data_IF_353676252849
#
_entry.id   IF_353676252849
#
_cell.length_a   1.000
_cell.length_b   1.000
_cell.length_c   1.000
_cell.angle_alpha   90.00
_cell.angle_beta   90.00
_cell.angle_gamma   90.00
#
_symmetry.space_group_name_H-M   'P 1'
#
loop_
_entity.id
_entity.type
_entity.pdbx_description
1 polymer ?
#
# COMPACT_ATOMS: atom_id res chain seq x y z
N UNK A 1 -18.08 7.56 -28.57
CA UNK A 1 -18.61 6.82 -27.82
C UNK A 1 -18.34 5.38 -28.45
N UNK A 2 -18.43 4.77 -27.15
CA UNK A 2 -18.30 3.27 -27.00
C UNK A 2 -18.67 3.17 -25.80
N UNK A 3 -20.39 2.74 -26.04
CA UNK A 3 -21.31 2.17 -24.75
C UNK A 3 -21.34 0.63 -25.07
N UNK A 4 -20.02 -0.01 -23.54
CA UNK A 4 -20.08 -1.63 -23.79
C UNK A 4 -21.37 -1.59 -22.87
N UNK A 5 -22.56 -2.37 -23.77
CA UNK A 5 -23.71 -2.92 -23.32
C UNK A 5 -23.12 -4.23 -22.91
N UNK A 6 -23.28 -4.65 -21.59
CA UNK A 6 -23.08 -6.09 -21.14
C UNK A 6 -24.34 -7.01 -21.03
N UNK A 7 -24.54 -7.50 -21.71
CA UNK A 7 -25.68 -8.78 -21.88
C UNK A 7 -25.39 -9.93 -21.24
N UNK A 8 -24.31 -10.19 -20.77
CA UNK A 8 -24.42 -11.48 -20.09
C UNK A 8 -23.42 -11.40 -18.94
N UNK A 9 -23.61 -12.25 -18.23
CA UNK A 9 -22.74 -12.00 -16.92
C UNK A 9 -21.04 -12.81 -17.24
N UNK A 10 -21.15 -13.25 -17.87
CA UNK A 10 -19.90 -13.29 -18.78
C UNK A 10 -18.85 -12.59 -19.05
N UNK A 11 -19.82 -11.50 -19.57
CA UNK A 11 -18.70 -10.17 -20.26
C UNK A 11 -18.76 -9.36 -18.68
N UNK A 12 -19.09 -9.76 -18.23
CA UNK A 12 -18.91 -8.90 -16.16
C UNK A 12 -18.10 -9.46 -16.18
N UNK A 13 -17.48 -10.78 -16.33
CA UNK A 13 -16.09 -11.01 -15.52
C UNK A 13 -14.86 -11.20 -16.43
N UNK A 14 -15.03 -11.07 -17.38
CA UNK A 14 -14.10 -10.66 -18.16
C UNK A 14 -12.56 -9.44 -17.93
N UNK A 15 -11.53 -9.92 -17.57
CA UNK A 15 -10.36 -9.38 -17.14
C UNK A 15 -10.24 -7.93 -18.04
N UNK A 16 -10.26 -7.96 -19.23
CA UNK A 16 -9.98 -6.90 -20.19
C UNK A 16 -11.24 -6.74 -20.86
N UNK A 17 -12.28 -6.04 -20.64
CA UNK A 17 -13.75 -5.77 -21.14
C UNK A 17 -13.42 -4.98 -22.99
N UNK A 18 -12.38 -4.59 -23.17
CA UNK A 18 -11.89 -3.78 -24.30
C UNK A 18 -10.55 -4.18 -24.89
N UNK A 19 -9.79 -4.41 -26.25
CA UNK A 19 -9.09 -4.38 -26.76
C UNK A 19 -7.69 -2.73 -25.64
N UNK A 20 -8.52 -1.70 -25.55
CA UNK A 20 -7.94 -0.54 -24.66
C UNK A 20 -7.06 -0.86 -23.84
N UNK A 21 -7.87 -1.59 -23.12
CA UNK A 21 -7.27 -2.37 -21.57
C UNK A 21 -5.99 -3.38 -21.81
N UNK A 22 -6.28 -3.78 -22.46
CA UNK A 22 -4.99 -4.93 -23.38
C UNK A 22 -3.88 -3.71 -23.48
N UNK A 23 -3.74 -3.17 -23.96
CA UNK A 23 -2.89 -1.87 -24.60
C UNK A 23 -2.69 -1.34 -23.67
N UNK A 24 -2.85 -0.61 -22.64
CA UNK A 24 -2.49 -0.13 -21.94
C UNK A 24 -1.80 -0.45 -20.56
N UNK A 25 -2.33 -1.70 -20.31
CA UNK A 25 -1.73 -2.93 -19.17
C UNK A 25 -0.49 -3.30 -19.93
N UNK A 26 -0.49 -3.47 -20.98
CA UNK A 26 0.47 -4.33 -21.86
C UNK A 26 1.77 -3.33 -21.94
N UNK A 27 1.26 -1.65 -22.41
CA UNK A 27 2.48 -0.57 -22.28
C UNK A 27 3.07 -0.13 -20.74
N UNK A 28 2.17 -0.51 -20.09
CA UNK A 28 2.91 -0.47 -18.60
C UNK A 28 3.65 -1.46 -18.02
N UNK A 29 3.21 -2.66 -18.58
CA UNK A 29 3.99 -3.90 -18.44
C UNK A 29 5.57 -3.80 -18.96
N UNK A 30 5.44 -3.09 -19.79
CA UNK A 30 6.96 -2.84 -21.33
C UNK A 30 7.86 -2.29 -20.57
N UNK A 31 7.04 -1.04 -20.16
CA UNK A 31 7.98 0.36 -19.48
C UNK A 31 8.22 -0.40 -17.58
N UNK A 32 7.43 -0.91 -17.49
CA UNK A 32 8.30 -1.89 -16.27
C UNK A 32 9.59 -2.43 -15.83
N UNK A 33 9.09 -3.81 -17.14
CA UNK A 33 10.27 -4.40 -17.74
C UNK A 33 11.75 -3.46 -17.96
N UNK A 34 11.63 -2.76 -18.75
CA UNK A 34 12.67 -1.39 -18.99
C UNK A 34 13.18 -0.84 -18.03
N UNK A 35 11.81 -0.54 -16.66
CA UNK A 35 12.58 1.03 -15.73
C UNK A 35 14.19 0.22 -14.72
N UNK A 36 14.30 -0.76 -14.75
CA UNK A 36 15.63 -1.48 -14.18
C UNK A 36 16.88 -0.82 -15.19
N UNK A 37 16.34 -1.15 -16.28
CA UNK A 37 17.41 -0.71 -17.32
C UNK A 37 18.12 0.90 -17.97
N UNK A 38 16.91 1.36 -17.53
CA UNK A 38 16.86 3.46 -17.67
C UNK A 38 17.41 4.06 -16.69
N UNK A 39 16.89 3.57 -15.23
CA UNK A 39 16.69 4.33 -14.06
C UNK A 39 17.70 3.96 -13.70
N UNK A 40 18.22 5.42 -12.95
CA UNK A 40 19.29 4.90 -11.82
C UNK A 40 19.12 4.34 -10.84
N UNK A 41 19.95 3.39 -10.15
CA UNK A 41 20.17 2.79 -8.96
C UNK A 41 19.43 2.93 -7.85
N UNK A 42 19.41 4.37 -7.58
CA UNK A 42 18.60 5.07 -6.55
C UNK A 42 17.08 4.48 -6.74
N UNK A 43 16.67 5.36 -8.02
CA UNK A 43 15.43 4.78 -8.54
C UNK A 43 14.63 3.40 -8.64
N UNK A 44 15.31 2.55 -9.10
CA UNK A 44 15.24 0.76 -9.13
C UNK A 44 15.01 0.95 -7.67
N UNK A 45 15.63 1.13 -6.16
CA UNK A 45 15.73 0.88 -5.29
C UNK A 45 14.16 1.26 -4.94
N UNK A 46 14.08 2.50 -4.77
CA UNK A 46 12.09 3.07 -4.61
C UNK A 46 11.36 2.26 -5.18
N UNK A 47 11.69 1.72 -6.44
CA UNK A 47 11.14 0.92 -7.11
C UNK A 47 10.49 -0.11 -6.30
N UNK A 48 11.32 -0.64 -5.67
CA UNK A 48 11.77 -1.65 -5.23
C UNK A 48 10.59 -1.67 -4.28
N UNK A 49 10.82 -0.50 -3.00
CA UNK A 49 9.95 -0.09 -1.89
C UNK A 49 8.50 -0.23 -2.40
N UNK A 50 8.05 0.75 -3.80
CA UNK A 50 6.51 0.54 -3.96
C UNK A 50 5.87 -0.64 -3.91
N UNK A 51 7.15 -1.78 -4.90
CA UNK A 51 6.23 -2.83 -4.86
C UNK A 51 5.77 -3.24 -3.44
N UNK A 52 6.90 -2.94 -2.41
CA UNK A 52 6.13 -3.97 -1.66
C UNK A 52 5.43 -3.20 -0.68
N UNK A 53 5.26 -1.89 -0.60
CA UNK A 53 4.10 -1.25 -0.14
C UNK A 53 2.93 -1.66 -0.93
N UNK A 54 3.29 -1.64 -1.99
CA UNK A 54 1.98 -1.55 -2.94
C UNK A 54 1.30 -2.88 -3.02
N UNK A 55 2.08 -4.47 -2.42
CA UNK A 55 1.75 -5.29 -1.86
C UNK A 55 1.01 -5.40 -0.62
N UNK A 56 1.72 -4.80 0.42
CA UNK A 56 0.94 -4.62 1.97
C UNK A 56 -0.29 -4.22 1.44
N UNK A 57 -0.39 -2.84 0.81
CA UNK A 57 -1.87 -1.95 0.86
C UNK A 57 -2.87 -2.43 -0.06
N UNK A 58 -2.47 -3.49 -1.12
CA UNK A 58 -3.34 -4.77 -1.69
C UNK A 58 -4.05 -5.34 -0.37
N UNK A 59 -3.43 -6.12 0.20
CA UNK A 59 -3.20 -7.05 1.72
C UNK A 59 -4.76 -5.89 2.06
N UNK A 60 -4.07 -4.73 2.98
CA UNK A 60 -4.85 -4.19 3.88
C UNK A 60 -6.68 -4.03 3.04
N UNK A 61 -6.09 -3.44 1.56
CA UNK A 61 -7.54 -3.33 1.05
C UNK A 61 -8.47 -4.12 1.18
N UNK A 62 -7.78 -5.47 0.76
CA UNK A 62 -8.70 -6.67 1.05
C UNK A 62 -9.45 -6.28 2.16
N UNK A 63 -9.17 -6.27 3.50
CA UNK A 63 -9.47 -6.77 4.70
C UNK A 63 -10.45 -5.01 5.02
N UNK A 64 -9.38 -4.33 5.02
CA UNK A 64 -10.27 -2.99 5.40
C UNK A 64 -11.24 -2.14 4.30
N UNK A 65 -10.75 -2.33 3.04
CA UNK A 65 -11.36 -1.77 1.71
C UNK A 65 -12.57 -3.00 1.79
N UNK A 66 -12.32 -3.84 1.28
CA UNK A 66 -13.81 -4.82 0.66
C UNK A 66 -13.93 -5.64 1.68
N UNK A 67 -13.99 -5.52 2.74
CA UNK A 67 -14.50 -6.57 4.20
C UNK A 67 -14.74 -5.44 5.21
N UNK A 68 -14.38 -3.89 5.26
CA UNK A 68 -14.54 -3.23 6.60
C UNK A 68 -14.00 -3.37 7.68
N UNK A 69 -12.67 -4.19 7.83
CA UNK A 69 -12.42 -4.43 8.82
C UNK A 69 -11.34 -3.47 8.83
N UNK A 70 -11.39 -2.43 9.28
CA UNK A 70 -10.01 -1.94 9.47
C UNK A 70 -8.91 -2.14 10.87
N UNK A 71 -7.72 -1.87 10.19
CA UNK A 71 -6.79 -2.55 10.81
C UNK A 71 -5.31 -2.33 10.97
N UNK A 72 -4.79 -1.97 12.31
CA UNK A 72 -3.39 -1.26 12.74
C UNK A 72 -2.38 -1.87 12.73
N UNK A 73 -3.05 -3.22 12.76
CA UNK A 73 -1.84 -4.42 12.90
C UNK A 73 -0.84 -4.98 11.77
N UNK A 74 -0.57 -4.28 10.52
CA UNK A 74 -0.20 -4.65 9.25
C UNK A 74 1.48 -5.01 9.32
N UNK A 75 1.88 -3.85 9.97
CA UNK A 75 3.42 -4.02 10.34
C UNK A 75 3.82 -5.19 11.27
N UNK A 76 2.94 -5.68 12.55
CA UNK A 76 3.59 -6.86 12.93
C UNK A 76 3.04 -8.27 12.02
N UNK A 77 2.48 -8.55 11.28
CA UNK A 77 2.40 -9.01 10.05
C UNK A 77 3.58 -8.95 8.98
N UNK A 78 3.79 -8.22 8.37
CA UNK A 78 4.98 -7.36 7.63
C UNK A 78 6.29 -8.52 8.88
N UNK A 79 6.49 -8.14 9.93
CA UNK A 79 7.21 -8.55 11.26
C UNK A 79 7.43 -9.94 11.13
N UNK A 80 6.43 -10.48 11.25
CA UNK A 80 6.37 -12.22 11.52
C UNK A 80 6.95 -12.38 10.18
N UNK A 81 6.58 -11.95 9.17
CA UNK A 81 7.05 -12.58 7.80
C UNK A 81 8.45 -12.45 7.80
N UNK A 82 9.02 -11.82 7.98
CA UNK A 82 10.31 -10.93 7.53
C UNK A 82 11.59 -11.96 8.82
N UNK A 83 10.89 -11.82 10.02
CA UNK A 83 11.43 -12.73 10.78
C UNK A 83 11.42 -14.19 10.65
N UNK A 84 10.54 -14.83 10.05
CA UNK A 84 10.21 -16.18 9.75
C UNK A 84 11.06 -16.43 8.90
N UNK A 85 11.13 -15.63 7.46
CA UNK A 85 12.52 -15.51 6.59
C UNK A 85 13.67 -15.45 6.81
N UNK A 86 14.33 -14.83 7.88
CA UNK A 86 15.47 -14.76 8.49
C UNK A 86 16.17 -15.53 9.53
N UNK A 87 14.72 -16.31 10.23
CA UNK A 87 15.14 -17.45 11.10
C UNK A 87 15.57 -18.80 10.03
N UNK A 88 14.28 -19.32 9.49
CA UNK A 88 14.49 -20.16 8.00
C UNK A 88 15.72 -19.98 7.38
N UNK A 89 16.42 -18.71 7.26
CA UNK A 89 17.41 -18.84 6.61
C UNK A 89 18.90 -19.09 7.28
N UNK A 90 18.78 -19.45 8.35
CA UNK A 90 19.90 -19.93 9.61
C UNK A 90 19.97 -20.86 9.11
N UNK A 91 19.03 -21.62 8.97
CA UNK A 91 18.99 -23.46 8.26
C UNK A 91 19.35 -23.56 6.75
N UNK A 92 19.60 -22.58 6.25
CA UNK A 92 19.68 -22.44 5.11
C UNK A 92 18.61 -23.30 3.94
N UNK A 93 17.49 -23.16 4.43
CA UNK A 93 16.56 -23.52 3.51
C UNK A 93 16.07 -22.63 2.29
N UNK A 94 15.77 -23.18 1.14
CA UNK A 94 15.97 -22.42 0.43
C UNK A 94 14.78 -21.19 -0.27
N UNK A 95 14.98 -20.60 -0.80
CA UNK A 95 13.97 -19.08 -0.91
C UNK A 95 12.78 -19.36 -1.17
N UNK A 96 12.43 -20.07 -2.13
CA UNK A 96 10.56 -20.12 -2.08
C UNK A 96 9.77 -21.18 -1.22
N UNK A 97 10.50 -22.00 -0.18
CA UNK A 97 10.15 -22.95 0.86
C UNK A 97 9.82 -21.94 1.99
N UNK A 98 10.98 -21.35 2.37
CA UNK A 98 10.97 -20.09 3.06
C UNK A 98 9.97 -18.96 3.02
N UNK A 99 9.83 -18.47 1.60
CA UNK A 99 8.80 -17.30 1.18
C UNK A 99 7.74 -18.03 1.44
N UNK A 100 7.19 -19.42 1.19
CA UNK A 100 5.61 -19.84 1.44
C UNK A 100 5.41 -19.72 2.63
N UNK A 101 6.31 -20.40 3.46
CA UNK A 101 6.33 -20.58 4.90
C UNK A 101 6.16 -19.00 5.69
N UNK A 102 6.87 -18.55 5.43
CA UNK A 102 6.42 -17.34 5.94
C UNK A 102 5.05 -16.51 5.70
N UNK A 103 4.78 -16.57 4.48
CA UNK A 103 3.57 -16.21 4.31
C UNK A 103 2.33 -16.98 4.81
N UNK A 104 2.25 -18.34 5.26
CA UNK A 104 1.45 -19.28 5.32
C UNK A 104 1.42 -19.00 6.62
N UNK A 105 2.51 -18.82 7.53
CA UNK A 105 2.64 -18.80 8.98
C UNK A 105 1.98 -17.57 9.66
N UNK A 106 2.37 -16.45 8.98
CA UNK A 106 1.71 -15.20 8.58
C UNK A 106 -0.02 -15.33 8.43
N UNK A 107 -0.13 -16.22 7.68
CA UNK A 107 -2.03 -16.07 7.57
C UNK A 107 -2.65 -17.15 8.72
N UNK A 108 -1.75 -17.73 9.50
CA UNK A 108 -2.19 -18.67 10.27
C UNK A 108 -2.23 -17.66 11.56
N UNK A 109 -1.68 -16.62 11.45
CA UNK A 109 -1.76 -15.55 12.81
C UNK A 109 -2.46 -14.91 12.26
N UNK A 110 -2.52 -14.44 11.77
CA UNK A 110 -3.75 -13.70 10.70
C UNK A 110 -5.56 -14.32 11.12
N UNK A 111 -5.74 -15.37 10.88
CA UNK A 111 -6.36 -16.27 10.89
C UNK A 111 -6.74 -16.09 12.85
N UNK A 112 -5.33 -16.08 13.50
CA UNK A 112 -5.94 -16.42 15.06
C UNK A 112 -6.43 -15.17 15.32
N UNK A 113 -5.70 -13.95 15.12
CA UNK A 113 -6.26 -12.48 15.24
C UNK A 113 -7.47 -12.40 14.90
N UNK A 114 -8.14 -12.78 13.75
CA UNK A 114 -9.05 -12.52 12.92
C UNK A 114 -10.22 -13.31 14.19
N UNK A 115 -10.29 -14.19 15.19
CA UNK A 115 -10.89 -14.48 16.00
C UNK A 115 -11.35 -13.73 16.84
N UNK A 116 -10.38 -12.96 17.75
CA UNK A 116 -11.31 -11.68 18.79
C UNK A 116 -11.96 -10.89 17.73
N UNK A 117 -11.69 -10.38 16.59
CA UNK A 117 -12.13 -9.80 15.35
C UNK A 117 -13.34 -9.88 15.00
N UNK A 118 -14.07 -11.32 15.62
CA UNK A 118 -15.59 -11.93 15.41
C UNK A 118 -16.41 -10.70 16.09
N UNK A 119 -16.04 -10.40 17.52
CA UNK A 119 -16.78 -10.00 18.42
C UNK A 119 -16.76 -8.41 18.43
N UNK A 120 -15.73 -7.77 17.76
CA UNK A 120 -15.47 -6.48 17.79
C UNK A 120 -15.74 -5.60 16.41
N UNK A 121 -16.23 -4.56 16.54
CA UNK A 121 -16.26 -3.76 15.14
C UNK A 121 -15.96 -2.50 15.65
N UNK A 122 -15.71 -1.68 14.39
CA UNK A 122 -15.37 -0.46 13.95
C UNK A 122 -14.02 0.01 14.84
N UNK A 123 -13.64 1.03 16.01
CA UNK A 123 -13.47 0.96 16.46
C UNK A 123 -12.07 0.44 17.60
N UNK A 124 -12.88 -0.64 18.45
CA UNK A 124 -12.76 -2.02 19.18
C UNK A 124 -11.58 -2.37 18.26
N UNK A 125 -11.81 -2.99 17.11
CA UNK A 125 -11.63 -3.91 16.57
C UNK A 125 -9.92 -2.80 16.20
N UNK A 126 -9.91 -1.69 15.63
CA UNK A 126 -8.60 -0.85 15.27
C UNK A 126 -7.92 -1.06 16.78
N UNK A 127 -8.33 -0.87 18.15
CA UNK A 127 -7.90 -0.83 19.22
C UNK A 127 -7.02 -1.97 19.13
N UNK A 128 -7.89 -3.07 19.35
CA UNK A 128 -7.66 -4.59 19.51
C UNK A 128 -6.15 -5.31 18.84
N UNK A 129 -6.57 -4.56 17.34
CA UNK A 129 -4.90 -4.76 16.24
C UNK A 129 -3.74 -3.89 16.51
N UNK A 130 -3.86 -2.79 16.72
CA UNK A 130 -2.95 -2.14 17.79
C UNK A 130 -2.27 -2.79 18.96
N UNK A 131 -3.09 -3.75 19.83
CA UNK A 131 -2.28 -4.10 20.56
C UNK A 131 -1.65 -5.35 20.62
N UNK A 132 -2.42 -6.06 19.55
CA UNK A 132 -1.73 -7.23 18.61
C UNK A 132 -0.33 -6.42 18.08
N UNK A 133 -0.30 -5.63 17.69
CA UNK A 133 0.79 -4.99 16.92
C UNK A 133 2.08 -4.73 18.21
N UNK A 134 1.79 -3.61 19.33
CA UNK A 134 2.72 -4.04 20.09
C UNK A 134 2.84 -5.10 20.98
N UNK A 135 1.84 -6.42 21.06
CA UNK A 135 2.41 -7.85 21.47
C UNK A 135 3.70 -8.31 20.57
N UNK A 136 3.34 -8.05 19.62
CA UNK A 136 4.62 -8.55 18.61
C UNK A 136 5.57 -8.05 18.45
N UNK A 137 5.81 -6.57 18.54
CA UNK A 137 7.02 -6.46 18.35
C UNK A 137 7.54 -6.37 20.07
N UNK A 138 6.72 -6.29 21.39
CA UNK A 138 7.52 -6.59 22.37
C UNK A 138 8.10 -8.12 22.44
N UNK A 139 7.32 -8.87 21.85
CA UNK A 139 7.85 -10.87 21.85
C UNK A 139 9.05 -10.61 20.70
N UNK A 140 9.22 -9.48 19.69
CA UNK A 140 10.19 -10.12 19.26
C UNK A 140 11.26 -9.36 19.61
N UNK A 141 11.46 -8.23 20.36
CA UNK A 141 12.52 -7.42 21.28
C UNK A 141 13.08 -8.57 22.05
N UNK A 142 11.99 -9.23 22.79
CA UNK A 142 12.07 -9.84 24.05
C UNK A 142 13.03 -11.92 23.84
N UNK A 143 12.14 -12.21 22.61
CA UNK A 143 12.58 -13.63 22.33
C UNK A 143 14.16 -13.49 21.56
N UNK A 144 15.15 -13.37 22.65
CA UNK A 144 16.24 -13.52 22.05
C UNK A 144 16.67 -14.66 21.59
N UNK A 145 16.21 -16.11 21.61
CA UNK A 145 16.62 -17.52 21.54
C UNK A 145 16.50 -17.49 19.94
N UNK A 146 15.29 -16.48 19.14
CA UNK A 146 14.80 -16.89 17.79
C UNK A 146 14.78 -15.55 16.79
N UNK A 147 15.07 -14.49 17.35
CA UNK A 147 14.72 -13.30 17.22
C UNK A 147 15.98 -12.03 17.09
N UNK A 148 16.79 -12.50 17.78
CA UNK A 148 18.74 -11.83 18.78
C UNK A 148 17.79 -10.74 19.12
N UNK A 149 16.23 -10.47 19.69
CA UNK A 149 16.54 -9.21 20.61
C UNK A 149 16.35 -8.32 20.10
N UNK A 150 16.51 -6.73 20.74
CA UNK A 150 16.90 -5.77 20.01
C UNK A 150 18.33 -5.93 19.37
N UNK A 151 19.37 -7.02 19.43
CA UNK A 151 20.54 -6.87 18.29
C UNK A 151 20.13 -7.01 17.19
N UNK A 152 18.97 -7.39 16.68
CA UNK A 152 18.29 -7.70 15.41
C UNK A 152 19.00 -9.05 14.25
N UNK A 153 18.16 -9.27 12.95
CA UNK A 153 19.20 -10.05 12.91
C UNK A 153 19.45 -9.25 11.23
N UNK A 154 20.76 -10.01 10.80
CA UNK A 154 21.05 -10.31 9.28
C UNK A 154 20.86 -11.22 8.59
N UNK A 155 19.99 -10.63 7.10
CA UNK A 155 19.92 -11.49 6.21
C UNK A 155 20.61 -11.99 4.89
N UNK A 156 20.93 -12.82 4.86
CA UNK A 156 21.81 -13.32 3.26
C UNK A 156 21.04 -12.79 2.46
N UNK A 157 21.71 -12.86 1.71
CA UNK A 157 21.20 -12.56 0.13
C UNK A 157 20.03 -14.09 -0.36
N UNK A 158 19.45 -13.94 -1.30
CA UNK A 158 18.64 -14.54 -1.79
C UNK A 158 19.31 -15.48 -2.76
N UNK A 159 19.30 -17.13 -2.67
CA UNK A 159 19.56 -17.95 -3.65
C UNK A 159 18.68 -19.04 -4.04
N UNK A 160 18.50 -18.14 -5.70
CA UNK A 160 17.72 -18.69 -6.43
C UNK A 160 18.19 -19.74 -7.54
N UNK A 161 17.96 -21.37 -7.60
CA UNK A 161 18.58 -22.11 -8.63
C UNK A 161 20.16 -21.84 -8.72
N UNK A 162 20.73 -21.76 -7.10
CA UNK A 162 22.18 -21.64 -7.35
C UNK A 162 22.94 -20.35 -7.65
N UNK A 163 22.14 -19.01 -8.26
CA UNK A 163 22.82 -18.15 -8.37
C UNK A 163 21.75 -16.96 -7.29
N UNK A 164 23.30 -16.12 -6.61
CA UNK A 164 23.32 -15.41 -6.15
C UNK A 164 22.33 -14.00 -6.55
N UNK A 165 21.04 -13.55 -5.80
CA UNK A 165 20.65 -12.07 -6.35
C UNK A 165 20.78 -11.04 -5.23
N UNK A 166 21.30 -10.17 -5.62
CA UNK A 166 22.10 -9.31 -4.62
C UNK A 166 20.86 -8.36 -4.79
N UNK A 167 20.06 -7.82 -3.52
CA UNK A 167 18.89 -6.41 -3.19
C UNK A 167 18.95 -5.31 -4.21
N UNK A 168 20.02 -5.08 -4.63
CA UNK A 168 19.93 -3.17 -6.25
C UNK A 168 20.07 -3.76 -7.42
N UNK A 169 19.98 -5.06 -7.73
CA UNK A 169 20.19 -6.08 -8.71
C UNK A 169 18.50 -5.77 -9.47
N UNK A 170 18.84 -5.74 -11.11
CA UNK A 170 17.64 -5.91 -11.70
C UNK A 170 16.61 -7.33 -11.18
N UNK A 171 17.14 -8.27 -11.49
CA UNK A 171 16.47 -9.94 -10.69
C UNK A 171 15.72 -9.56 -9.68
N UNK A 172 15.92 -8.83 -8.67
CA UNK A 172 15.26 -8.79 -6.81
C UNK A 172 14.28 -7.46 -7.17
N UNK A 173 14.58 -6.42 -8.36
CA UNK A 173 13.27 -5.42 -8.59
C UNK A 173 12.23 -6.37 -8.96
N UNK A 174 12.30 -7.40 -10.51
CA UNK A 174 11.16 -8.82 -10.78
C UNK A 174 10.87 -9.36 -9.95
N UNK A 175 11.55 -9.95 -8.93
CA UNK A 175 10.91 -10.70 -7.87
C UNK A 175 10.72 -9.83 -7.21
N UNK A 176 10.30 -8.61 -6.62
CA UNK A 176 9.27 -8.06 -6.17
C UNK A 176 7.89 -7.59 -6.69
N UNK A 177 8.10 -7.29 -8.25
CA UNK A 177 7.46 -6.75 -9.15
C UNK A 177 6.45 -8.04 -9.74
N UNK A 178 7.29 -9.27 -9.57
CA UNK A 178 6.17 -10.65 -10.13
C UNK A 178 5.44 -10.86 -8.85
N UNK A 179 5.92 -10.74 -7.24
CA UNK A 179 4.67 -10.89 -6.30
C UNK A 179 3.94 -9.79 -6.39
N UNK A 180 4.12 -8.81 -6.63
CA UNK A 180 2.81 -7.18 -6.68
C UNK A 180 2.01 -7.90 -7.70
N UNK A 181 2.58 -8.17 -9.06
CA UNK A 181 1.67 -8.66 -9.86
C UNK A 181 0.92 -9.54 -9.51
N UNK A 182 1.48 -11.04 -8.99
CA UNK A 182 0.69 -12.38 -8.44
C UNK A 182 -0.12 -11.74 -7.50
N UNK A 183 -0.50 -11.30 -6.66
CA UNK A 183 -1.26 -10.42 -5.61
C UNK A 183 -2.58 -9.66 -5.99
N UNK A 184 -2.25 -8.53 -7.23
CA UNK A 184 -3.10 -8.40 -7.68
C UNK A 184 -4.14 -8.96 -8.57
N UNK A 185 -3.21 -9.86 -9.35
CA UNK A 185 -4.37 -11.02 -9.99
C UNK A 185 -4.89 -11.45 -9.27
N UNK A 186 -4.30 -12.23 -7.93
CA UNK A 186 -4.50 -13.15 -7.04
C UNK A 186 -6.04 -12.17 -6.23
N UNK A 187 -6.00 -11.30 -6.09
CA UNK A 187 -6.27 -10.28 -5.32
C UNK A 187 -8.04 -9.87 -6.29
N UNK A 188 -7.81 -9.82 -7.60
CA UNK A 188 -8.79 -9.44 -9.02
C UNK A 188 -9.57 -10.80 -8.67
N UNK A 189 -9.29 -12.23 -8.70
CA UNK A 189 -9.60 -13.13 -8.97
C UNK A 189 -10.92 -13.38 -7.64
N UNK A 190 -10.06 -13.25 -6.49
CA UNK A 190 -10.78 -13.44 -5.14
C UNK A 190 -11.80 -12.47 -4.96
N UNK A 191 -11.96 -11.41 -5.53
CA UNK A 191 -13.05 -10.40 -5.73
C UNK A 191 -14.05 -10.63 -6.35
N UNK A 192 -13.92 -11.36 -7.62
CA UNK A 192 -15.06 -12.12 -8.70
C UNK A 192 -15.63 -13.36 -7.88
N UNK A 193 -14.76 -14.09 -6.88
CA UNK A 193 -15.07 -15.10 -6.33
C UNK A 193 -16.47 -15.15 -5.51
N UNK A 194 -16.77 -15.96 -4.87
CA UNK A 194 -18.04 -16.03 -4.34
C UNK A 194 -17.92 -15.19 -3.02
N UNK A 195 -16.15 -15.44 -2.32
CA UNK A 195 -15.70 -14.81 -1.35
C UNK A 195 -15.89 -13.13 -1.49
N UNK A 196 -15.40 -12.96 -2.88
CA UNK A 196 -14.87 -11.18 -2.57
C UNK A 196 -16.79 -11.06 -2.32
N UNK A 197 -17.71 -11.13 -2.98
CA UNK A 197 -19.30 -11.48 -2.94
C UNK A 197 -19.61 -11.25 -1.71
N UNK A 198 -18.87 -12.03 -0.31
CA UNK A 198 -19.40 -12.28 0.38
C UNK A 198 -18.64 -11.12 1.31
N UNK A 199 -17.21 -10.61 1.13
CA UNK A 199 -16.40 -9.44 1.87
C UNK A 199 -17.29 -8.52 1.32
N UNK A 200 -18.15 -8.14 0.44
CA UNK A 200 -18.67 -6.79 -0.13
C UNK A 200 -19.76 -6.94 0.46
N UNK A 201 -20.66 -7.75 0.85
CA UNK A 201 -22.05 -7.98 1.45
C UNK A 201 -22.16 -7.47 2.93
N UNK A 202 -20.84 -8.15 4.06
CA UNK A 202 -20.47 -7.97 5.13
C UNK A 202 -20.20 -6.78 5.32
N UNK A 203 -18.84 -5.98 4.77
CA UNK A 203 -19.07 -4.64 4.11
C UNK A 203 -20.38 -3.28 4.19
N UNK A 204 -20.89 -4.03 3.45
CA UNK A 204 -21.61 -3.04 3.56
C UNK A 204 -23.09 -3.22 4.55
N UNK A 205 -23.30 -4.60 5.19
CA UNK A 205 -24.15 -4.86 6.42
C UNK A 205 -23.91 -5.93 6.80
N UNK A 206 -23.55 -6.49 7.99
CA UNK A 206 -23.49 -7.32 8.21
C UNK A 206 -24.66 -7.85 8.67
N UNK A 207 -25.34 -7.47 9.08
CA UNK A 207 -26.68 -8.07 9.50
C UNK A 207 -27.45 -8.95 8.10
N UNK A 208 -27.70 -7.72 7.40
CA UNK A 208 -28.33 -8.27 6.02
C UNK A 208 -27.46 -9.36 5.43
N UNK A 209 -26.12 -9.32 5.60
CA UNK A 209 -25.23 -10.60 5.00
C UNK A 209 -25.64 -11.49 5.40
N UNK A 210 -25.69 -12.26 7.29
CA UNK A 210 -26.60 -13.18 7.67
C UNK A 210 -27.65 -13.50 7.67
N UNK A 211 -28.65 -12.70 7.53
CA UNK A 211 -29.85 -12.72 6.92
C UNK A 211 -30.00 -13.27 5.79
N UNK A 212 -29.12 -13.32 4.73
CA UNK A 212 -29.12 -13.62 3.37
C UNK A 212 -27.77 -15.29 3.34
N UNK A 213 -28.12 -15.25 4.90
CA UNK A 213 -27.09 -17.01 4.81
C UNK A 213 -25.60 -16.97 4.84
N UNK A 214 -25.11 -16.02 4.91
CA UNK A 214 -23.70 -15.73 4.83
C UNK A 214 -23.06 -15.84 5.95
N UNK A 215 -22.01 -16.87 6.52
CA UNK A 215 -21.58 -17.18 7.44
C UNK A 215 -20.11 -15.84 7.88
N UNK A 216 -20.67 -14.74 8.34
CA UNK A 216 -19.93 -13.60 8.67
C UNK A 216 -18.76 -13.99 9.08
N UNK A 217 -18.47 -14.78 10.73
CA UNK A 217 -17.39 -15.16 11.56
C UNK A 217 -16.60 -15.82 10.53
N UNK A 218 -16.94 -16.79 9.50
CA UNK A 218 -15.92 -17.25 8.39
C UNK A 218 -14.90 -16.41 7.73
N UNK A 219 -15.97 -15.46 7.27
CA UNK A 219 -15.42 -14.46 6.01
C UNK A 219 -14.69 -13.56 6.55
N UNK A 220 -14.92 -13.20 7.68
CA UNK A 220 -14.01 -12.08 8.34
C UNK A 220 -12.62 -12.88 8.94
N UNK A 221 -12.54 -14.05 9.05
CA UNK A 221 -11.07 -14.85 9.68
C UNK A 221 -10.36 -15.15 8.46
N UNK A 222 -11.58 -15.53 7.20
CA UNK A 222 -10.63 -15.58 5.89
C UNK A 222 -10.07 -14.67 5.31
N UNK A 223 -10.88 -13.11 5.38
CA UNK A 223 -10.19 -11.62 4.89
C UNK A 223 -8.70 -11.96 5.84
N UNK A 224 -8.85 -11.69 7.14
CA UNK A 224 -7.64 -11.52 8.26
C UNK A 224 -6.25 -12.40 7.71
N UNK A 225 -7.07 -14.07 7.58
CA UNK A 225 -5.79 -15.06 7.29
C UNK A 225 -5.35 -14.29 5.53
N UNK A 226 -5.98 -13.94 4.65
CA UNK A 226 -5.29 -13.65 3.18
C UNK A 226 -4.68 -12.56 3.30
N UNK A 227 -5.14 -11.66 3.98
CA UNK A 227 -4.65 -10.40 3.95
C UNK A 227 -3.20 -10.49 5.34
N UNK A 228 -2.75 -11.04 6.15
CA UNK A 228 -2.00 -11.08 7.04
C UNK A 228 -0.92 -12.23 6.24
N UNK A 229 -1.41 -13.27 4.98
CA UNK A 229 -0.57 -14.05 4.01
C UNK A 229 0.10 -13.29 3.16
N UNK A 230 -0.70 -12.20 2.58
CA UNK A 230 0.30 -11.53 1.43
C UNK A 230 1.38 -10.61 2.15
N UNK A 231 0.79 -9.95 3.48
CA UNK A 231 1.88 -9.05 4.22
C UNK A 231 2.83 -9.75 4.52
N UNK A 232 2.67 -11.33 5.01
CA UNK A 232 3.75 -11.94 5.66
C UNK A 232 5.25 -12.11 4.06
N UNK A 233 4.49 -12.37 3.04
CA UNK A 233 5.36 -12.30 1.92
C UNK A 233 5.43 -10.98 1.23
N UNK A 234 5.02 -9.95 1.43
CA UNK A 234 5.66 -8.37 1.45
C UNK A 234 6.90 -8.23 2.77
N UNK A 235 6.77 -8.61 4.02
CA UNK A 235 7.82 -8.86 4.85
C UNK A 235 9.24 -9.81 4.52
N UNK A 236 8.97 -10.55 3.81
CA UNK A 236 10.07 -11.62 3.47
C UNK A 236 11.02 -10.50 2.16
N UNK A 237 10.57 -9.48 1.26
CA UNK A 237 10.92 -9.20 0.03
C UNK A 237 11.46 -7.55 1.09
N UNK A 238 10.94 -7.15 2.09
CA UNK A 238 10.94 -6.14 2.76
C UNK A 238 12.51 -6.54 3.73
N UNK A 239 12.42 -7.45 4.15
CA UNK A 239 13.76 -8.37 5.03
C UNK A 239 14.87 -8.22 4.34
N UNK A 240 14.51 -8.77 3.24
CA UNK A 240 15.96 -8.60 2.05
C UNK A 240 16.18 -7.35 1.15
N UNK A 241 15.32 -6.66 1.28
CA UNK A 241 15.75 -5.37 0.74
C UNK A 241 16.57 -4.08 1.88
N UNK A 242 16.22 -4.55 2.69
CA UNK A 242 17.36 -3.74 4.33
C UNK A 242 17.99 -4.91 4.99
N UNK A 243 18.19 -5.89 4.18
CA UNK A 243 19.58 -6.91 4.96
C UNK A 243 19.76 -7.14 6.14
N UNK A 244 18.91 -6.34 7.12
CA UNK A 244 19.06 -5.99 8.74
C UNK A 244 17.76 -5.80 8.95
N UNK A 245 17.06 -6.13 9.93
CA UNK A 245 15.84 -6.34 10.55
C UNK A 245 16.12 -6.34 12.02
N UNK A 246 15.27 -5.41 12.72
CA UNK A 246 15.17 -5.34 14.52
C UNK A 246 13.64 -4.67 14.55
N UNK A 247 13.31 -5.17 15.41
CA UNK A 247 11.93 -4.88 16.04
C UNK A 247 12.04 -3.35 16.25
N UNK A 248 12.30 -2.58 16.31
CA UNK A 248 11.98 -1.14 15.92
C UNK A 248 11.79 -0.51 14.51
N UNK A 249 12.11 -1.60 13.59
CA UNK A 249 11.94 -1.28 11.87
C UNK A 249 10.07 -1.70 12.06
N UNK A 250 9.18 -1.65 12.72
CA UNK A 250 7.71 -2.56 12.83
C UNK A 250 7.31 -1.99 13.45
N UNK A 251 7.13 -0.42 13.99
CA UNK A 251 6.02 -0.21 15.04
C UNK A 251 4.89 0.07 14.12
N UNK A 252 4.28 0.87 15.10
CA UNK A 252 2.62 1.13 15.15
C UNK A 252 3.21 2.59 13.98
N UNK A 253 3.93 3.24 13.76
CA UNK A 253 4.35 4.29 12.63
C UNK A 253 3.32 3.75 11.36
N UNK A 254 4.93 2.59 10.99
CA UNK A 254 4.70 2.00 9.71
C UNK A 254 3.08 1.52 9.50
N UNK A 255 2.67 0.88 10.68
CA UNK A 255 1.00 0.46 10.06
C UNK A 255 0.29 1.38 9.59
N UNK A 256 0.69 2.47 10.55
CA UNK A 256 -0.25 3.67 10.12
C UNK A 256 0.14 4.45 8.47
N UNK A 257 1.40 4.38 8.46
CA UNK A 257 1.77 4.29 6.55
C UNK A 257 1.16 3.73 5.66
N UNK A 258 0.89 2.20 6.24
CA UNK A 258 0.05 1.50 4.99
C UNK A 258 -1.31 1.49 5.17
N UNK A 259 -2.09 2.25 6.40
CA UNK A 259 -3.32 2.84 5.84
C UNK A 259 -3.32 4.24 5.09
N UNK A 260 -1.99 4.82 5.29
CA UNK A 260 -2.32 6.31 4.67
C UNK A 260 -2.47 6.14 3.00
N UNK A 261 -1.41 4.63 2.76
CA UNK A 261 -1.20 4.42 1.46
C UNK A 261 -2.43 4.14 0.73
N UNK A 262 -3.68 3.00 1.26
CA UNK A 262 -4.95 3.49 1.12
C UNK A 262 -6.26 4.35 1.12
N UNK A 263 -5.64 5.19 2.64
CA UNK A 263 -6.40 6.61 2.24
C UNK A 263 -6.44 7.57 1.11
N UNK A 264 -4.86 7.70 0.87
CA UNK A 264 -5.04 8.40 -0.34
C UNK A 264 -4.51 7.84 -1.86
N UNK A 265 -4.33 6.65 -1.91
CA UNK A 265 -4.88 5.55 -2.90
C UNK A 265 -6.11 5.69 -3.51
N UNK A 266 -7.14 5.58 -2.25
CA UNK A 266 -7.88 5.06 -2.58
C UNK A 266 -8.77 3.73 -1.66
N UNK A 267 -9.99 3.48 -1.32
CA UNK A 267 -10.12 2.64 -0.34
C UNK A 267 -11.10 1.36 -0.66
N UNK A 268 -11.52 1.90 -2.43
CA UNK A 268 -12.13 1.30 -2.67
C UNK A 268 -11.68 0.58 -4.19
N UNK A 269 -10.20 0.54 -4.85
CA UNK A 269 -9.54 0.06 -5.66
C UNK A 269 -8.21 -0.30 -5.78
N UNK A 270 -8.13 -1.50 -6.02
CA UNK A 270 -6.67 -2.20 -5.93
C UNK A 270 -5.47 -1.10 -6.80
N UNK A 271 -5.97 -0.42 -8.19
CA UNK A 271 -5.25 0.53 -8.95
C UNK A 271 -4.53 1.85 -7.76
N UNK A 272 -5.94 2.26 -6.82
CA UNK A 272 -5.27 2.89 -5.74
C UNK A 272 -4.77 2.26 -5.01
N UNK A 273 -4.57 1.54 -4.20
CA UNK A 273 -3.66 0.98 -3.32
C UNK A 273 -2.28 0.94 -4.08
N UNK A 274 -1.88 0.49 -5.43
CA UNK A 274 -0.41 0.91 -6.11
C UNK A 274 -0.23 2.42 -6.13
N UNK A 275 -1.09 3.38 -6.42
CA UNK A 275 -0.98 4.90 -6.66
C UNK A 275 -0.74 5.49 -5.23
N UNK A 276 -1.42 4.98 -4.59
CA UNK A 276 -0.62 5.26 -2.84
C UNK A 276 0.67 5.01 -2.53
N UNK A 277 0.94 3.65 -2.96
CA UNK A 277 2.02 3.20 -2.56
C UNK A 277 2.94 4.08 -3.35
N UNK A 278 2.70 4.55 -4.44
CA UNK A 278 3.63 5.59 -5.04
C UNK A 278 4.09 6.54 -4.42
N UNK A 279 2.63 7.23 -4.53
CA UNK A 279 2.87 8.52 -3.43
C UNK A 279 3.53 8.41 -2.52
N UNK A 280 3.25 7.76 -1.33
CA UNK A 280 4.13 7.61 -0.23
C UNK A 280 5.50 7.18 0.45
N UNK A 281 5.92 6.04 -0.83
CA UNK A 281 7.16 6.06 -0.85
C UNK A 281 8.01 7.13 -1.76
N UNK A 282 7.33 7.70 -2.39
CA UNK A 282 8.07 8.90 -3.75
C UNK A 282 8.34 10.03 -3.05
N UNK A 283 7.84 10.33 -1.98
CA UNK A 283 7.12 11.92 -1.14
C UNK A 283 8.27 12.30 -0.48
N UNK A 284 9.00 10.94 0.39
CA UNK A 284 10.46 10.90 1.32
C UNK A 284 11.68 11.64 -0.08
N UNK A 285 11.87 11.07 -1.17
CA UNK A 285 12.52 11.62 -2.46
C UNK A 285 12.14 12.71 -2.94
N UNK A 286 10.76 13.09 -3.06
CA UNK A 286 10.63 14.43 -3.16
C UNK A 286 10.48 15.86 -2.35
N UNK A 287 10.47 15.17 -1.18
CA UNK A 287 10.92 16.27 -0.06
C UNK A 287 11.93 16.19 0.45
N UNK A 288 13.34 15.35 -0.13
CA UNK A 288 14.80 15.84 0.27
C UNK A 288 15.16 16.40 -0.75
N UNK A 289 14.69 16.25 -2.32
CA UNK A 289 15.04 16.93 -3.58
C UNK A 289 14.82 18.25 -3.28
N UNK A 290 13.37 18.91 -2.39
CA UNK A 290 13.20 20.13 -2.08
C UNK A 290 13.75 20.82 -1.25
N UNK A 291 14.17 19.85 -0.03
CA UNK A 291 15.28 20.53 0.83
C UNK A 291 16.69 21.01 0.35
N UNK A 292 17.33 20.09 -0.16
CA UNK A 292 18.84 19.91 -0.99
C UNK A 292 18.67 21.28 -2.12
N UNK A 293 17.76 21.26 -2.95
CA UNK A 293 18.21 21.55 -4.05
C UNK A 293 16.96 23.39 -4.34
N UNK A 294 15.91 23.37 -3.86
CA UNK A 294 15.20 24.52 -3.37
C UNK A 294 15.95 25.81 -2.78
N UNK A 295 16.81 25.69 -2.03
CA UNK A 295 17.59 27.13 -1.41
C UNK A 295 18.59 27.37 -2.72
N UNK A 296 19.13 26.42 -3.48
CA UNK A 296 19.83 26.82 -4.26
C UNK A 296 19.00 27.58 -6.03
N UNK A 297 18.26 26.86 -5.84
CA UNK A 297 17.31 28.03 -7.04
C UNK A 297 16.38 29.14 -6.33
N UNK A 298 16.15 29.20 -5.06
CA UNK A 298 16.21 30.84 -4.40
C UNK A 298 17.30 31.53 -4.25
N UNK A 299 18.39 31.38 -4.33
CA UNK A 299 19.50 31.78 -4.48
C UNK A 299 20.03 32.45 -4.99
N UNK A 300 20.25 31.66 -6.55
CA UNK A 300 20.20 31.67 -8.10
C UNK A 300 19.30 32.74 -8.76
N UNK A 301 17.67 32.84 -8.19
CA UNK A 301 16.42 33.48 -8.45
C UNK A 301 16.63 34.88 -7.76
N UNK A 302 16.94 35.04 -6.84
CA UNK A 302 17.77 36.34 -5.96
C UNK A 302 19.03 36.96 -6.38
N UNK A 303 19.62 36.46 -7.36
CA UNK A 303 20.85 36.97 -7.75
C UNK A 303 20.49 37.42 -8.84
N UNK A 304 19.69 36.47 -9.98
CA UNK A 304 19.26 37.03 -10.87
C UNK A 304 18.06 38.19 -10.91
N UNK A 305 17.43 38.44 -9.98
CA UNK A 305 16.36 39.71 -9.67
C UNK A 305 17.54 40.92 -9.33
N UNK A 306 18.86 41.08 -8.94
CA UNK A 306 19.81 41.90 -8.67
C UNK A 306 20.21 42.16 -7.37
N UNK A 307 19.89 41.50 -6.65
CA UNK A 307 20.31 40.86 -5.14
C UNK A 307 21.56 40.97 -5.35
N UNK A 308 22.51 41.83 -4.75
CA UNK A 308 24.27 41.14 -4.46
C UNK A 308 24.64 39.78 -4.28
N UNK A 309 25.71 39.34 -5.02
CA UNK A 309 25.95 38.47 -4.26
C UNK A 309 26.21 37.96 -3.17
N UNK A 310 26.46 38.89 -2.17
CA UNK A 310 26.47 38.25 -0.42
C UNK A 310 24.47 38.34 -0.49
N UNK A 311 24.19 38.80 -0.15
CA UNK A 311 22.52 38.93 -0.55
C UNK A 311 21.76 37.76 -0.61
N UNK A 312 22.38 37.17 -1.57
CA UNK A 312 21.87 36.45 -2.39
C UNK A 312 22.38 34.97 -1.71
N UNK A 313 23.36 34.67 -1.07
CA UNK A 313 24.15 33.95 -0.20
C UNK A 313 23.52 33.39 1.08
N UNK A 314 23.10 35.04 1.49
CA UNK A 314 22.36 34.85 2.64
C UNK A 314 20.77 34.49 3.00
N UNK A 315 20.24 34.61 1.53
CA UNK A 315 18.91 34.25 1.16
C UNK A 315 19.08 33.13 1.18
N UNK A 316 19.80 32.10 0.52
CA UNK A 316 20.03 30.84 0.33
C UNK A 316 20.22 30.08 1.50
N UNK A 317 21.44 30.53 2.06
CA UNK A 317 21.44 29.92 3.46
C UNK A 317 20.03 30.07 4.97
N UNK A 318 19.60 31.22 4.49
CA UNK A 318 18.41 31.10 5.49
C UNK A 318 17.20 30.18 5.21
N UNK A 319 17.06 29.76 3.51
CA UNK A 319 16.25 28.91 3.07
C UNK A 319 16.64 27.42 3.23
N UNK A 320 18.19 27.29 3.39
CA UNK A 320 18.92 25.88 3.89
C UNK A 320 18.59 25.70 4.70
N UNK A 321 18.73 26.82 5.72
CA UNK A 321 18.28 26.76 7.56
C UNK A 321 16.70 26.66 7.77
N UNK A 322 15.80 27.12 7.25
CA UNK A 322 14.59 26.45 7.42
C UNK A 322 14.34 25.39 6.89
N UNK A 323 14.55 25.15 5.68
CA UNK A 323 14.30 23.89 4.77
C UNK A 323 15.00 22.61 5.67
N UNK A 324 16.20 22.98 6.55
CA UNK A 324 16.82 21.56 7.99
C UNK A 324 16.55 21.77 8.87
N UNK A 325 15.24 22.70 9.20
CA UNK A 325 14.71 22.74 10.86
C UNK A 325 14.31 21.12 10.79
N UNK A 326 14.43 20.69 12.15
CA UNK A 326 14.23 19.50 12.40
C UNK A 326 12.99 19.08 12.50
N UNK A 327 11.89 18.38 12.43
CA UNK A 327 10.13 18.59 12.25
C UNK A 327 9.87 18.71 10.84
N UNK A 328 10.69 19.87 10.33
CA UNK A 328 9.71 20.34 9.21
C UNK A 328 8.86 19.17 8.08
N UNK A 329 9.89 18.34 8.09
CA UNK A 329 10.08 17.03 6.60
C UNK A 329 8.36 16.39 6.91
N UNK A 330 8.73 16.06 8.36
CA UNK A 330 7.53 15.56 8.91
C UNK A 330 5.79 16.20 9.31
N UNK A 331 6.48 17.28 9.51
CA UNK A 331 5.12 18.61 9.48
C UNK A 331 4.55 18.75 8.23
N UNK A 332 5.75 18.95 7.14
CA UNK A 332 4.91 18.79 5.68
C UNK A 332 4.21 17.86 5.24
N UNK A 333 4.73 16.52 5.26
CA UNK A 333 4.67 14.94 5.07
C UNK A 333 2.90 15.16 6.15
N UNK A 334 2.57 15.25 7.20
CA UNK A 334 1.35 15.04 7.73
C UNK A 334 0.50 16.29 7.49
N UNK A 335 1.20 17.87 6.86
CA UNK A 335 0.00 18.46 6.37
C UNK A 335 -0.31 18.16 5.02
N UNK A 336 0.55 17.47 4.08
CA UNK A 336 0.31 17.16 2.56
C UNK A 336 -0.65 15.70 2.78
N UNK A 337 -0.81 15.01 3.64
CA UNK A 337 -2.13 13.96 4.35
C UNK A 337 -3.15 14.66 4.91
N UNK A 338 -3.03 15.43 5.54
CA UNK A 338 -4.68 15.93 5.76
C UNK A 338 -4.91 17.07 4.52
N UNK A 339 -3.83 17.41 4.04
CA UNK A 339 -5.04 18.04 2.71
C UNK A 339 -5.73 17.18 1.82
N UNK A 340 -4.93 15.95 1.45
CA UNK A 340 -5.34 15.02 0.38
C UNK A 340 -6.61 13.99 1.05
N UNK A 341 -6.68 13.76 2.78
CA UNK A 341 -8.04 13.56 3.18
C UNK A 341 -9.07 14.05 2.79
N UNK A 342 -8.99 15.37 3.30
CA UNK A 342 -9.83 16.27 3.01
C UNK A 342 -9.94 17.19 2.08
N UNK A 343 -9.82 17.21 1.02
CA UNK A 343 -10.06 17.44 -0.52
C UNK A 343 -9.99 16.31 -1.43
N UNK A 344 -9.91 14.97 -1.04
CA UNK A 344 -10.11 14.02 -2.09
C UNK A 344 -10.29 12.68 -1.20
N UNK A 345 -11.41 12.84 -0.90
CA UNK A 345 -12.32 11.74 -0.02
C UNK A 345 -12.16 10.39 -1.20
N UNK A 346 -11.90 10.16 -2.07
CA UNK A 346 -12.06 9.01 -3.12
C UNK A 346 -10.73 9.01 -3.35
N UNK A 347 -9.39 9.61 -2.37
CA UNK A 347 -8.44 9.30 -3.32
C UNK A 347 -7.28 9.43 -4.55
N UNK A 348 -6.63 9.33 -4.94
CA UNK A 348 -5.98 9.65 -6.38
C UNK A 348 -6.56 8.71 -7.32
N UNK A 349 -7.42 7.67 -7.22
CA UNK A 349 -8.00 6.61 -7.82
C UNK A 349 -9.77 7.02 -8.33
N UNK A 350 -10.35 7.98 -7.68
CA UNK A 350 -11.36 8.88 -7.83
C UNK A 350 -10.62 10.08 -8.35
N UNK A 351 -9.76 10.74 -8.44
CA UNK A 351 -9.49 11.52 -9.62
C UNK A 351 -8.89 11.29 -10.79
N UNK A 352 -8.55 10.00 -10.84
CA UNK A 352 -8.13 9.18 -12.13
C UNK A 352 -9.24 8.74 -12.85
N UNK A 353 -10.80 8.32 -11.95
CA UNK A 353 -11.96 8.12 -12.51
C UNK A 353 -12.90 9.46 -13.47
N UNK A 354 -12.16 10.74 -12.83
CA UNK A 354 -12.97 11.88 -13.28
C UNK A 354 -12.35 12.56 -14.39
N UNK A 355 -11.37 12.27 -14.45
CA UNK A 355 -10.32 12.20 -15.63
C UNK A 355 -10.58 11.85 -16.76
N UNK A 356 -10.71 10.07 -16.66
CA UNK A 356 -11.31 9.07 -17.23
C UNK A 356 -12.77 9.13 -18.05
N UNK A 357 -13.58 9.77 -17.33
CA UNK A 357 -14.83 10.11 -17.49
C UNK A 357 -14.86 11.03 -18.19
N UNK A 358 -13.90 12.44 -18.11
CA UNK A 358 -13.88 13.49 -18.45
C UNK A 358 -13.72 13.58 -19.91
N UNK A 359 -12.48 12.08 -20.80
CA UNK A 359 -12.33 12.37 -21.53
C UNK A 359 -12.92 11.28 -22.48
N UNK A 360 -13.59 10.17 -22.14
CA UNK A 360 -14.49 9.71 -22.48
C UNK A 360 -15.92 10.18 -22.89
N UNK A 361 -16.35 10.95 -22.29
CA UNK A 361 -17.10 12.38 -22.59
C UNK A 361 -17.28 13.09 -23.41
N UNK A 362 -15.28 13.73 -23.57
CA UNK A 362 -15.48 14.65 -24.41
C UNK A 362 -15.82 14.60 -25.93
N UNK A 363 -16.34 15.54 -26.54
CA UNK A 363 -17.10 16.65 -26.25
C UNK A 363 -18.43 17.15 -25.14
N UNK A 364 -19.01 16.22 -25.09
CA UNK A 364 -20.64 16.14 -24.61
C UNK A 364 -20.43 16.08 -23.17
N UNK A 365 -19.17 16.39 -22.61
CA UNK A 365 -19.16 16.47 -20.87
C UNK A 365 -19.66 18.02 -20.87
N UNK A 366 -20.93 18.04 -20.20
CA UNK A 366 -21.18 19.00 -19.04
C UNK A 366 -20.98 19.05 -17.46
N UNK A 367 -20.33 19.56 -17.25
CA UNK A 367 -20.30 19.63 -15.72
C UNK A 367 -21.70 19.67 -14.53
N UNK A 368 -22.67 20.25 -15.45
CA UNK A 368 -24.22 19.99 -14.80
C UNK A 368 -24.45 18.69 -14.63
N UNK A 369 -24.23 17.48 -15.52
CA UNK A 369 -24.68 16.20 -15.68
C UNK A 369 -24.05 15.48 -14.59
N UNK A 370 -22.94 16.34 -13.63
CA UNK A 370 -22.53 15.12 -12.57
C UNK A 370 -23.17 16.09 -11.07
N UNK A 371 -24.00 16.98 -11.29
CA UNK A 371 -24.29 17.41 -10.28
C UNK A 371 -25.40 16.62 -9.75
N UNK A 372 -25.17 16.20 -8.08
CA UNK A 372 -25.90 15.52 -7.07
C UNK A 372 -26.85 16.30 -7.71
N UNK A 373 -28.22 15.38 -7.83
CA UNK A 373 -29.49 16.00 -7.68
C UNK A 373 -29.78 16.41 -6.09
N UNK A 374 -30.41 17.41 -5.94
CA UNK A 374 -30.75 17.82 -4.20
C UNK A 374 -31.71 16.49 -4.12
N UNK A 375 -31.50 15.47 -3.17
CA UNK A 375 -32.18 14.58 -2.69
C UNK A 375 -33.74 15.43 -2.16
N UNK A 376 -34.63 15.22 -2.55
CA UNK A 376 -36.10 16.03 -2.37
C UNK A 376 -36.12 15.52 -0.82
N UNK A 377 -36.05 14.41 0.10
CA UNK A 377 -35.89 13.89 1.53
C UNK A 377 -36.06 15.04 2.83
N UNK A 378 -35.55 15.94 1.98
CA UNK A 378 -35.95 16.94 3.68
C UNK A 378 -37.03 17.50 3.82
N UNK A 379 -38.01 17.54 3.37
CA UNK A 379 -39.73 17.54 3.31
C UNK A 379 -40.50 17.00 4.25
N UNK A 380 -40.22 15.94 4.39
CA UNK A 380 -40.94 14.78 5.18
C UNK A 380 -40.61 14.31 6.47
N UNK A 381 -39.74 15.12 6.67
CA UNK A 381 -39.22 15.29 8.80
C UNK A 381 -39.36 16.40 9.32
N UNK A 382 -40.09 17.19 8.98
CA UNK A 382 -41.25 18.00 9.64
C UNK A 382 -42.66 18.35 9.76
N UNK A 383 -43.09 16.86 9.84
CA UNK A 383 -44.07 16.89 10.45
C UNK A 383 -44.56 16.09 11.64
#
# INVERSE_FOLDING_TARGET
>A
MRFLFKTDYEDDIKLFPHSGYVWSYGTLMVLLVIAPYVLSSYLVSQLVFVCIYATVGVALLILTGFTGQASLGHAAFLAIGAYTAAYLQQFNVPFPVYFLAAGLLTGVIGAIVGFPALRLQGIYLVIATISFALIVEEILARWESVTHGNEGMRIKTIQLFGTQVPRDSPAFYFLCLAVLVLTIVGSLNLLRSPTGRAFIAIRDSETAARSMGINVALYKVKSFAISATITGFAGVLFAHKLSFISPEMFTLQLSIEFIIVILIGGTFSLHGAVLGAIFIVMIDPFLTYLKDDVPGMIGNLAAALGAGSERAVHIQDSAAAFASANGLKGAIYGVIIVLFVLFEPLGLYGRWLKIKLFFQLFPLYKRATFKRQKIYVKSERNR
#
